data_IF_550276536279
#
_entry.id   IF_550276536279
#
_cell.length_a   1.000
_cell.length_b   1.000
_cell.length_c   1.000
_cell.angle_alpha   90.00
_cell.angle_beta   90.00
_cell.angle_gamma   90.00
#
_symmetry.space_group_name_H-M   'P 1'
#
loop_
_entity.id
_entity.type
_entity.pdbx_description
1 polymer ?
#
# COMPACT_ATOMS: atom_id res chain seq x y z
N UNK A 1 26.11 10.35 10.13
CA UNK A 1 26.53 8.79 10.77
C UNK A 1 26.73 8.74 11.87
N UNK A 2 25.31 8.91 12.96
CA UNK A 2 26.07 9.02 14.20
C UNK A 2 26.52 7.67 14.53
N UNK A 3 27.56 7.24 15.49
CA UNK A 3 28.00 5.85 15.52
C UNK A 3 27.73 5.43 16.76
N UNK A 4 26.84 6.08 17.30
CA UNK A 4 26.60 5.61 19.21
C UNK A 4 24.58 5.48 19.13
N UNK A 5 24.21 4.73 18.93
CA UNK A 5 22.85 3.88 18.94
C UNK A 5 22.81 4.64 20.68
N UNK A 6 21.19 5.24 20.58
CA UNK A 6 20.40 5.63 21.73
C UNK A 6 20.93 4.37 22.63
N UNK A 7 20.46 4.61 24.44
CA UNK A 7 20.76 3.18 25.22
C UNK A 7 18.80 3.14 25.16
N UNK A 8 18.74 2.09 25.26
CA UNK A 8 17.78 1.21 25.82
C UNK A 8 16.33 2.21 26.90
N UNK A 9 17.06 3.01 27.54
CA UNK A 9 16.57 3.80 28.41
C UNK A 9 15.78 5.34 27.99
N UNK A 10 16.51 5.46 27.32
CA UNK A 10 16.30 6.95 26.46
C UNK A 10 15.43 6.45 25.42
N UNK A 11 15.62 5.35 24.89
CA UNK A 11 14.17 4.67 24.02
C UNK A 11 13.22 4.47 24.27
N UNK A 12 12.66 3.77 25.71
CA UNK A 12 11.97 4.16 26.54
C UNK A 12 11.40 5.64 26.84
N UNK A 13 12.26 6.25 27.50
CA UNK A 13 11.61 7.55 27.77
C UNK A 13 10.92 8.55 26.91
N UNK A 14 11.61 8.46 25.29
CA UNK A 14 11.14 8.77 24.11
C UNK A 14 9.83 7.87 24.21
N UNK A 15 9.93 6.83 23.94
CA UNK A 15 7.82 6.53 24.19
C UNK A 15 7.05 6.79 25.02
N UNK A 16 7.31 7.29 26.48
CA UNK A 16 6.87 7.48 27.47
C UNK A 16 6.49 8.86 27.54
N UNK A 17 7.50 9.88 26.28
CA UNK A 17 7.05 11.52 26.56
C UNK A 17 5.06 11.51 26.00
N UNK A 18 4.79 12.16 26.94
CA UNK A 18 3.40 12.51 26.82
C UNK A 18 3.28 13.39 25.35
N UNK A 19 1.78 13.65 25.01
CA UNK A 19 1.40 13.87 23.70
C UNK A 19 1.18 15.96 24.04
N UNK A 20 2.10 16.59 23.73
CA UNK A 20 2.68 18.24 23.83
C UNK A 20 3.54 18.39 24.99
N UNK A 21 4.71 17.13 24.93
CA UNK A 21 5.68 17.41 25.68
C UNK A 21 6.68 17.14 24.30
N UNK A 22 8.16 18.49 24.04
CA UNK A 22 8.92 18.36 23.19
C UNK A 22 9.73 17.13 23.03
N UNK A 23 10.14 16.41 22.08
CA UNK A 23 10.16 14.76 21.84
C UNK A 23 11.98 15.51 21.60
N UNK A 24 12.85 14.41 22.06
CA UNK A 24 14.33 14.37 21.71
C UNK A 24 14.25 14.36 20.43
N UNK A 25 14.65 15.44 20.10
CA UNK A 25 14.84 15.73 18.09
C UNK A 25 16.41 14.79 17.94
N UNK A 26 17.29 14.28 18.74
CA UNK A 26 18.34 13.52 18.43
C UNK A 26 18.27 12.12 18.52
N UNK A 27 16.96 11.55 19.26
CA UNK A 27 16.57 10.14 19.33
C UNK A 27 15.89 10.29 17.81
N UNK A 28 14.53 10.80 18.06
CA UNK A 28 13.91 10.64 16.26
C UNK A 28 14.42 10.86 15.40
N UNK A 29 15.53 11.31 14.93
CA UNK A 29 16.38 11.74 13.62
C UNK A 29 16.80 10.46 13.47
N UNK A 30 17.67 9.72 15.22
CA UNK A 30 18.12 8.41 14.81
C UNK A 30 17.38 7.31 14.01
N UNK A 31 16.23 7.32 15.23
CA UNK A 31 15.44 6.23 14.58
C UNK A 31 14.89 6.34 13.41
N UNK A 32 14.75 7.40 12.59
CA UNK A 32 13.97 7.26 10.73
C UNK A 32 15.05 6.73 10.25
N UNK A 33 16.42 6.58 10.68
CA UNK A 33 17.71 6.20 9.85
C UNK A 33 18.33 4.64 10.41
N UNK A 34 18.34 3.99 11.32
CA UNK A 34 18.53 3.13 12.49
C UNK A 34 17.46 2.11 12.58
N UNK A 35 17.38 1.29 11.32
CA UNK A 35 16.79 0.31 11.25
C UNK A 35 16.91 -0.76 12.82
N UNK A 36 18.06 -1.12 13.44
CA UNK A 36 18.29 -1.57 14.76
C UNK A 36 17.54 -1.13 15.77
N UNK A 37 17.48 0.17 15.80
CA UNK A 37 16.85 1.20 17.01
C UNK A 37 14.80 1.23 16.79
N UNK A 38 14.26 1.01 15.57
CA UNK A 38 13.42 0.88 14.88
C UNK A 38 12.71 -0.76 15.80
N UNK A 39 13.79 -2.03 15.52
CA UNK A 39 13.61 -3.24 15.91
C UNK A 39 13.56 -3.07 17.51
N UNK A 40 14.04 -2.22 18.54
CA UNK A 40 14.18 -2.36 19.74
C UNK A 40 12.98 -1.24 20.57
N UNK A 41 12.38 -0.57 19.65
CA UNK A 41 11.33 0.38 19.76
C UNK A 41 10.32 -0.61 19.92
N UNK A 42 10.02 -1.39 18.78
CA UNK A 42 8.81 -2.25 18.90
C UNK A 42 9.00 -3.36 19.21
N UNK A 43 10.04 -3.67 19.78
CA UNK A 43 10.76 -4.29 21.29
C UNK A 43 9.69 -3.98 22.48
N UNK A 44 10.39 -3.10 22.89
CA UNK A 44 9.78 -2.04 23.92
C UNK A 44 8.32 -1.87 23.62
N UNK A 45 7.40 -1.36 22.55
CA UNK A 45 6.18 -1.53 22.61
C UNK A 45 5.44 -2.37 22.79
N UNK A 46 5.45 -3.72 22.58
CA UNK A 46 5.23 -4.56 22.66
C UNK A 46 5.28 -5.65 23.86
N UNK A 47 6.26 -5.24 24.79
CA UNK A 47 5.99 -5.42 25.68
C UNK A 47 5.35 -4.23 26.77
N UNK A 48 5.10 -2.90 26.65
CA UNK A 48 4.33 -2.48 27.52
C UNK A 48 2.78 -2.61 26.78
N UNK A 49 2.62 -3.00 26.03
CA UNK A 49 1.31 -4.00 25.83
C UNK A 49 0.72 -5.06 26.61
N UNK A 50 1.50 -5.58 27.35
CA UNK A 50 1.25 -6.65 27.98
C UNK A 50 1.08 -6.29 29.85
N UNK A 51 1.16 -4.61 30.05
CA UNK A 51 1.47 -4.21 30.89
C UNK A 51 0.19 -2.80 31.47
N UNK A 52 -0.26 -2.16 30.37
CA UNK A 52 -0.84 -1.34 30.42
C UNK A 52 -2.73 -0.98 30.45
N UNK A 53 -3.20 -0.99 31.46
CA UNK A 53 -4.43 -1.32 31.30
C UNK A 53 -5.54 -0.37 31.03
N UNK A 54 -5.21 0.75 30.56
CA UNK A 54 -6.05 2.36 30.82
C UNK A 54 -5.41 2.80 29.26
N UNK A 55 -4.51 2.46 28.52
CA UNK A 55 -4.10 3.11 26.91
C UNK A 55 -4.79 2.04 26.02
N UNK A 56 -5.43 0.72 26.67
CA UNK A 56 -5.78 -0.33 25.74
C UNK A 56 -7.49 -0.28 25.24
N UNK A 57 -8.12 0.56 26.39
CA UNK A 57 -9.42 1.43 25.17
C UNK A 57 -9.45 2.27 24.16
N UNK A 58 -8.64 3.28 24.35
CA UNK A 58 -9.17 3.76 23.19
C UNK A 58 -8.37 3.59 22.10
N UNK A 59 -7.18 2.53 22.14
CA UNK A 59 -6.33 1.47 20.59
C UNK A 59 -7.61 0.91 20.25
N UNK A 60 -8.50 0.19 21.17
CA UNK A 60 -9.63 -0.61 21.03
C UNK A 60 -10.45 0.04 20.23
N UNK A 61 -10.50 1.33 20.49
CA UNK A 61 -11.96 2.17 19.94
C UNK A 61 -11.34 2.74 19.09
N UNK A 62 -10.65 2.81 18.31
CA UNK A 62 -9.59 3.12 17.52
C UNK A 62 -9.63 2.03 16.25
N UNK A 63 -9.47 0.70 16.88
CA UNK A 63 -9.55 -0.26 16.02
C UNK A 63 -10.57 -0.55 15.54
N UNK A 64 -11.47 -0.50 16.16
CA UNK A 64 -13.19 -0.86 15.89
C UNK A 64 -13.30 0.24 14.80
N UNK A 65 -13.10 1.45 14.78
CA UNK A 65 -13.60 2.17 14.12
C UNK A 65 -12.72 2.46 13.04
N UNK A 66 -11.33 1.97 12.86
CA UNK A 66 -10.40 1.91 11.93
C UNK A 66 -10.64 0.53 11.03
N UNK A 67 -11.40 -0.10 11.85
CA UNK A 67 -11.73 -1.80 10.90
C UNK A 67 -12.45 -1.33 9.59
N UNK A 68 -11.77 -2.22 8.64
CA UNK A 68 -12.33 -2.21 7.02
C UNK A 68 -13.94 -2.64 7.01
N UNK A 69 -14.26 -1.69 6.63
CA UNK A 69 -15.72 -2.47 6.65
C UNK A 69 -16.34 -3.95 6.03
N UNK A 70 -17.39 -4.36 5.93
CA UNK A 70 -17.06 -5.96 6.49
C UNK A 70 -17.44 -6.22 4.63
N UNK A 71 -17.15 -7.08 4.20
CA UNK A 71 -16.96 -7.51 2.61
C UNK A 71 -15.61 -6.28 1.89
N UNK A 72 -15.48 -5.96 2.16
CA UNK A 72 -14.22 -4.54 1.53
C UNK A 72 -13.55 -5.67 0.67
N UNK A 73 -12.85 -6.78 1.07
CA UNK A 73 -11.86 -7.79 0.14
C UNK A 73 -13.00 -8.22 -1.21
N UNK A 74 -14.50 -8.56 -0.84
CA UNK A 74 -15.13 -9.09 -2.15
C UNK A 74 -15.35 -8.13 -2.85
N UNK A 75 -15.95 -6.83 -2.43
CA UNK A 75 -16.46 -5.53 -3.38
C UNK A 75 -15.11 -5.25 -4.05
N UNK A 76 -13.66 -5.72 -3.40
CA UNK A 76 -13.00 -5.29 -4.13
C UNK A 76 -12.36 -6.11 -5.41
N UNK A 77 -12.59 -7.88 -5.15
CA UNK A 77 -12.29 -9.08 -5.97
C UNK A 77 -13.45 -8.22 -7.01
N UNK A 78 -14.93 -8.55 -6.83
CA UNK A 78 -15.86 -8.66 -7.98
C UNK A 78 -15.51 -6.94 -8.83
N UNK A 79 -15.25 -5.94 -8.07
CA UNK A 79 -14.88 -4.99 -9.23
C UNK A 79 -13.47 -5.17 -9.83
N UNK A 80 -12.45 -5.73 -9.60
CA UNK A 80 -11.36 -6.46 -10.18
C UNK A 80 -11.37 -7.25 -11.57
N UNK A 81 -12.75 -8.29 -11.34
CA UNK A 81 -13.10 -9.29 -11.87
C UNK A 81 -13.96 -8.89 -13.21
N UNK A 82 -14.92 -7.35 -12.66
CA UNK A 82 -16.17 -7.01 -13.82
C UNK A 82 -14.87 -5.87 -14.78
N UNK A 83 -13.98 -5.18 -14.24
CA UNK A 83 -12.96 -4.68 -15.16
C UNK A 83 -12.29 -5.54 -15.73
N UNK A 84 -11.92 -6.58 -15.60
CA UNK A 84 -11.14 -7.65 -16.22
C UNK A 84 -11.92 -8.16 -17.50
N UNK A 85 -13.20 -8.33 -17.02
CA UNK A 85 -14.05 -9.18 -18.40
C UNK A 85 -14.47 -7.93 -19.36
N UNK A 86 -14.53 -6.78 -18.29
CA UNK A 86 -15.08 -5.02 -19.79
C UNK A 86 -13.62 -5.20 -20.49
N UNK A 87 -12.40 -5.78 -19.84
CA UNK A 87 -10.84 -5.29 -21.21
C UNK A 87 -11.09 -6.34 -21.81
N UNK A 88 -11.98 -7.75 -21.58
CA UNK A 88 -11.35 -8.69 -22.58
C UNK A 88 -12.70 -8.41 -23.70
N UNK A 89 -13.41 -8.30 -23.58
CA UNK A 89 -14.78 -7.89 -23.96
C UNK A 89 -14.72 -6.72 -25.32
N UNK A 90 -14.22 -5.65 -24.69
CA UNK A 90 -13.68 -5.36 -25.51
C UNK A 90 -12.94 -5.02 -26.27
N UNK A 91 -11.63 -5.69 -25.99
CA UNK A 91 -10.13 -6.69 -26.92
C UNK A 91 -11.02 -6.85 -28.03
N UNK A 92 -11.95 -7.87 -27.50
CA UNK A 92 -12.37 -9.10 -28.64
C UNK A 92 -13.67 -8.07 -29.77
N UNK A 93 -14.17 -7.40 -28.93
CA UNK A 93 -15.08 -6.28 -30.47
C UNK A 93 -14.23 -5.80 -31.16
N UNK A 94 -12.96 -5.07 -30.45
CA UNK A 94 -11.82 -4.29 -31.55
C UNK A 94 -11.28 -5.10 -32.43
N UNK A 95 -10.49 -6.42 -32.33
CA UNK A 95 -10.39 -7.15 -33.04
C UNK A 95 -11.53 -7.82 -34.14
N UNK A 96 -12.44 -8.21 -33.38
CA UNK A 96 -13.54 -8.34 -34.57
C UNK A 96 -13.65 -6.95 -35.82
N UNK A 97 -13.81 -6.34 -35.40
CA UNK A 97 -13.49 -4.63 -35.88
C UNK A 97 -12.29 -4.38 -37.00
N UNK A 98 -11.70 -4.93 -36.28
CA UNK A 98 -9.81 -4.80 -36.86
C UNK A 98 -10.09 -5.80 -38.39
N UNK A 99 -10.41 -7.13 -38.21
CA UNK A 99 -9.99 -8.00 -38.91
C UNK A 99 -11.43 -7.92 -40.07
N UNK A 100 -12.34 -7.53 -40.26
CA UNK A 100 -13.42 -6.87 -40.73
C UNK A 100 -13.00 -5.48 -41.91
N UNK A 101 -12.57 -4.38 -41.44
CA UNK A 101 -12.05 -3.24 -41.76
C UNK A 101 -10.56 -3.53 -42.79
N UNK A 102 -9.66 -4.62 -42.42
CA UNK A 102 -8.45 -5.18 -42.85
C UNK A 102 -8.85 -5.97 -44.19
N UNK A 103 -10.06 -6.82 -43.80
CA UNK A 103 -10.54 -7.43 -45.10
C UNK A 103 -11.35 -6.53 -46.10
N UNK A 104 -11.88 -5.68 -45.72
CA UNK A 104 -12.59 -4.65 -46.81
C UNK A 104 -11.72 -3.81 -47.17
N UNK A 105 -10.65 -3.84 -46.93
CA UNK A 105 -9.36 -2.91 -47.51
C UNK A 105 -8.48 -3.42 -48.34
N UNK A 106 -7.93 -5.00 -48.14
CA UNK A 106 -8.18 -6.01 -49.17
C UNK A 106 -9.06 -6.47 -50.09
N UNK A 107 -10.54 -6.44 -50.05
CA UNK A 107 -10.76 -6.36 -51.56
C UNK A 107 -11.13 -5.08 -51.89
N UNK A 108 -10.77 -3.79 -51.78
CA UNK A 108 -10.69 -2.61 -52.19
C UNK A 108 -9.50 -2.50 -52.91
N UNK A 109 -8.20 -2.78 -52.47
CA UNK A 109 -6.85 -2.84 -53.05
C UNK A 109 -7.23 -3.32 -54.61
N UNK A 110 -6.42 -2.40 -55.38
CA UNK A 110 -6.60 -2.40 -56.98
C UNK A 110 -5.50 -3.28 -57.40
N UNK A 111 -5.63 -4.42 -58.07
CA UNK A 111 -4.43 -4.93 -58.36
C UNK A 111 -3.19 -4.23 -58.98
N UNK A 112 -2.07 -4.66 -58.16
CA UNK A 112 -0.56 -3.94 -58.41
C UNK A 112 -0.54 -4.55 -60.29
N UNK A 113 -0.40 -3.08 -60.85
CA UNK A 113 -0.07 -3.24 -62.50
C UNK A 113 1.10 -3.56 -62.25
N UNK A 114 1.51 -5.04 -62.90
CA UNK A 114 3.53 -5.21 -63.43
C UNK A 114 3.70 -4.09 -63.74
N UNK A 115 5.15 -3.67 -62.81
CA UNK A 115 5.73 -2.58 -63.38
C UNK A 115 6.77 -3.09 -64.67
N UNK A 116 6.56 -2.57 -65.59
CA UNK A 116 7.76 -3.31 -66.40
C UNK A 116 9.09 -2.53 -66.74
#
# INVERSE_FOLDING_TARGET
>A
MALLHPSTRRLREWLETPPGAEPDAGVEEHVSHCERCADELEALDATAEVGVGETSEVRVALQEVLAPPTGLEQRMEDRIEAALLARRDLKLLAGLMGVSIETTRLLMEPPEEPRS
#
